data_IF_001148108974
#
_entry.id   IF_001148108974
#
_cell.length_a   1.000
_cell.length_b   1.000
_cell.length_c   1.000
_cell.angle_alpha   90.00
_cell.angle_beta   90.00
_cell.angle_gamma   90.00
#
_symmetry.space_group_name_H-M   'P 1'
#
loop_
_entity.id
_entity.type
_entity.pdbx_description
1 polymer ?
#
# COMPACT_ATOMS: atom_id res chain seq x y z
N UNK A 1 6.84 -11.79 -7.14
CA UNK A 1 6.69 -12.83 -8.35
C UNK A 1 6.58 -13.79 -8.15
N UNK A 2 7.27 -14.76 -7.34
CA UNK A 2 7.34 -16.20 -6.86
C UNK A 2 6.34 -16.77 -6.75
N UNK A 3 5.72 -15.95 -5.17
CA UNK A 3 5.03 -16.28 -4.14
C UNK A 3 3.29 -16.12 -4.61
N UNK A 4 3.55 -15.40 -5.69
CA UNK A 4 1.84 -15.11 -6.84
C UNK A 4 2.03 -16.02 -7.64
N UNK A 5 2.40 -16.74 -8.16
CA UNK A 5 2.29 -17.77 -9.16
C UNK A 5 2.61 -18.99 -8.29
N UNK A 6 2.65 -19.44 -6.56
CA UNK A 6 2.78 -20.74 -6.53
C UNK A 6 3.97 -21.14 -6.81
N UNK A 7 5.52 -20.43 -7.52
CA UNK A 7 6.66 -21.21 -7.56
C UNK A 7 7.66 -21.46 -6.08
N UNK A 8 7.00 -22.29 -5.66
CA UNK A 8 7.95 -23.07 -4.68
C UNK A 8 9.34 -23.32 -4.33
N UNK A 9 9.97 -23.56 -6.27
CA UNK A 9 11.46 -23.99 -6.29
C UNK A 9 12.28 -22.15 -6.29
N UNK A 10 11.90 -21.48 -6.79
CA UNK A 10 12.32 -19.99 -6.43
C UNK A 10 12.35 -19.95 -5.36
N UNK A 11 11.58 -20.08 -4.05
CA UNK A 11 11.73 -19.92 -2.73
C UNK A 11 12.41 -20.59 -2.00
N UNK A 12 12.79 -21.87 -2.20
CA UNK A 12 13.33 -23.27 -1.60
C UNK A 12 14.78 -22.70 -2.43
N UNK A 13 15.54 -22.07 -3.56
CA UNK A 13 16.60 -21.98 -3.80
C UNK A 13 17.45 -20.67 -2.70
N UNK A 14 16.11 -20.02 -1.90
CA UNK A 14 17.20 -19.66 -0.47
C UNK A 14 18.30 -20.19 -0.07
N UNK A 15 19.12 -20.15 0.64
CA UNK A 15 20.19 -20.85 1.91
C UNK A 15 18.83 -21.12 2.95
N UNK A 16 19.28 -21.96 3.18
CA UNK A 16 17.65 -22.68 4.71
C UNK A 16 16.83 -22.66 4.61
N UNK A 17 15.95 -22.60 3.39
CA UNK A 17 15.00 -22.83 3.16
C UNK A 17 14.88 -23.94 2.24
N UNK A 18 14.24 -25.69 3.36
CA UNK A 18 13.74 -26.82 2.86
C UNK A 18 12.53 -26.55 1.81
N UNK A 19 12.11 -27.94 1.21
CA UNK A 19 10.94 -27.96 0.66
C UNK A 19 9.47 -27.85 1.48
N UNK A 20 9.62 -28.20 2.86
CA UNK A 20 8.56 -27.92 3.11
C UNK A 20 8.38 -26.76 3.48
N UNK A 21 9.70 -25.75 3.96
CA UNK A 21 8.92 -24.31 4.53
C UNK A 21 8.99 -23.50 3.28
N UNK A 22 9.32 -23.78 2.08
CA UNK A 22 9.19 -22.76 1.01
C UNK A 22 7.95 -23.19 0.58
N UNK A 23 7.06 -24.55 0.70
CA UNK A 23 5.53 -24.38 0.69
C UNK A 23 4.60 -23.74 1.27
N UNK A 24 5.37 -24.05 3.15
CA UNK A 24 4.11 -23.06 4.17
C UNK A 24 4.26 -21.75 3.50
N UNK A 25 5.35 -21.26 2.88
CA UNK A 25 5.35 -19.75 2.81
C UNK A 25 4.60 -19.64 1.72
N UNK A 26 4.65 -20.29 1.04
CA UNK A 26 3.47 -19.48 -0.59
C UNK A 26 2.34 -19.95 -0.20
N UNK A 27 2.17 -21.14 0.33
CA UNK A 27 0.72 -21.05 0.99
C UNK A 27 0.38 -20.43 1.13
N UNK A 28 1.07 -20.04 2.60
CA UNK A 28 0.42 -18.98 3.58
C UNK A 28 0.55 -17.49 2.99
N UNK A 29 1.50 -16.86 1.80
CA UNK A 29 1.75 -15.60 0.94
C UNK A 29 1.07 -15.82 0.38
N UNK A 30 0.38 -16.43 -0.73
CA UNK A 30 -0.08 -16.66 -1.64
C UNK A 30 -1.33 -15.40 -2.10
N UNK A 31 -1.91 -15.65 -0.69
CA UNK A 31 -3.17 -15.23 -0.28
C UNK A 31 -3.27 -13.37 -0.35
N UNK A 32 -1.96 -13.29 0.19
CA UNK A 32 -1.69 -11.86 0.36
C UNK A 32 -0.73 -11.11 -0.22
N UNK A 33 0.06 -11.97 -0.99
CA UNK A 33 0.75 -11.36 -2.28
C UNK A 33 0.55 -10.30 -3.07
N UNK A 34 -1.15 -10.43 -3.76
CA UNK A 34 -1.73 -9.04 -4.06
C UNK A 34 -1.68 -8.24 -3.25
N UNK A 35 -2.45 -8.18 -2.23
CA UNK A 35 -2.74 -6.73 -1.64
C UNK A 35 -1.47 -6.14 -1.32
N UNK A 36 -0.28 -7.15 -0.68
CA UNK A 36 1.43 -6.28 -0.77
C UNK A 36 1.63 -6.18 -2.12
N UNK A 37 1.52 -6.59 -3.27
CA UNK A 37 2.06 -5.94 -4.42
C UNK A 37 1.58 -5.19 -4.99
N UNK A 38 0.05 -5.00 -4.68
CA UNK A 38 -0.36 -3.45 -5.13
C UNK A 38 -0.18 -2.68 -4.17
N UNK A 39 0.15 -2.74 -2.93
CA UNK A 39 1.05 -1.35 -1.76
C UNK A 39 2.12 -1.03 -2.57
N UNK A 40 3.13 -2.11 -2.57
CA UNK A 40 4.25 -2.17 -3.48
C UNK A 40 4.66 -1.42 -4.28
N UNK A 41 3.83 -1.00 -5.19
CA UNK A 41 3.40 -0.04 -6.21
C UNK A 41 3.25 1.08 -6.37
N UNK A 42 2.82 1.67 -4.84
CA UNK A 42 2.29 2.78 -4.03
C UNK A 42 3.43 3.58 -3.26
N UNK A 43 4.67 2.50 -2.80
CA UNK A 43 5.06 3.36 -1.75
C UNK A 43 7.31 2.96 -1.83
N UNK A 44 7.24 2.40 -3.31
CA UNK A 44 8.96 2.36 -3.80
C UNK A 44 8.97 3.32 -4.70
N UNK A 45 9.89 4.15 -4.49
CA UNK A 45 10.97 4.98 -5.54
C UNK A 45 11.94 4.10 -6.29
N UNK A 46 11.06 3.27 -7.08
CA UNK A 46 11.67 2.40 -8.21
C UNK A 46 11.38 3.25 -9.19
N UNK A 47 12.17 4.15 -9.50
CA UNK A 47 12.83 4.75 -10.39
C UNK A 47 12.31 3.06 -11.86
N UNK A 48 11.74 3.25 -13.05
CA UNK A 48 11.52 2.28 -14.03
C UNK A 48 13.16 1.96 -13.85
N UNK A 49 13.67 0.39 -13.70
CA UNK A 49 14.99 0.36 -14.94
C UNK A 49 14.61 0.08 -16.11
N UNK A 50 14.62 1.17 -16.73
CA UNK A 50 14.56 1.44 -18.55
C UNK A 50 15.63 0.36 -18.79
N UNK A 51 15.71 -0.31 -19.58
CA UNK A 51 16.67 -1.17 -19.80
C UNK A 51 18.04 -0.09 -20.37
N UNK A 52 19.04 -0.06 -19.55
CA UNK A 52 20.16 0.57 -20.06
C UNK A 52 21.07 -0.67 -21.32
N UNK A 53 20.36 -0.34 -22.66
CA UNK A 53 21.56 -0.39 -23.42
C UNK A 53 22.06 0.95 -23.61
N UNK A 54 23.20 1.04 -23.81
CA UNK A 54 24.39 1.84 -24.11
C UNK A 54 23.40 3.13 -25.21
N UNK A 55 24.04 4.12 -24.60
CA UNK A 55 24.89 5.22 -25.10
C UNK A 55 23.91 6.45 -25.34
N UNK A 56 24.80 7.87 -24.98
CA UNK A 56 24.04 9.10 -25.41
C UNK A 56 23.86 9.78 -24.21
N UNK A 57 24.00 10.88 -23.64
CA UNK A 57 24.52 12.06 -22.81
C UNK A 57 22.83 12.33 -21.98
N UNK A 58 24.14 12.50 -21.06
CA UNK A 58 23.14 13.41 -19.47
C UNK A 58 23.34 14.71 -19.65
N UNK A 59 22.41 14.96 -20.49
CA UNK A 59 21.90 16.85 -20.33
C UNK A 59 21.44 17.23 -19.33
N UNK A 60 21.90 17.96 -18.66
CA UNK A 60 21.63 18.70 -17.59
C UNK A 60 20.07 19.65 -17.58
N UNK A 61 19.25 18.84 -16.74
CA UNK A 61 18.10 19.81 -16.90
C UNK A 61 17.95 20.41 -15.01
N UNK A 62 17.57 21.50 -15.70
CA UNK A 62 17.51 23.02 -14.22
C UNK A 62 16.19 22.16 -13.10
N UNK A 63 15.88 22.73 -12.15
CA UNK A 63 14.63 22.44 -11.42
C UNK A 63 13.36 23.00 -11.95
N UNK A 64 12.92 22.88 -12.63
CA UNK A 64 11.54 23.54 -13.83
C UNK A 64 10.24 22.68 -12.88
N UNK A 65 10.02 23.40 -12.11
CA UNK A 65 8.85 23.67 -10.98
C UNK A 65 7.59 23.25 -11.96
N UNK A 66 7.09 22.14 -11.52
CA UNK A 66 5.37 22.29 -11.50
C UNK A 66 4.47 23.03 -10.04
N UNK A 67 4.06 23.92 -10.45
CA UNK A 67 2.92 24.45 -9.71
C UNK A 67 1.93 23.65 -8.90
N UNK A 68 1.14 23.69 -8.34
CA UNK A 68 1.25 22.55 -6.63
C UNK A 68 -0.29 21.79 -6.83
N UNK A 69 -0.13 20.17 -7.00
CA UNK A 69 -1.34 19.40 -6.65
C UNK A 69 -0.97 18.88 -5.76
N UNK A 70 -0.68 19.67 -4.66
CA UNK A 70 -0.19 18.88 -3.14
C UNK A 70 -1.80 18.56 -2.49
N UNK A 71 -3.28 18.85 -2.46
CA UNK A 71 -3.80 18.71 -2.26
C UNK A 71 -4.89 17.27 -1.90
N UNK A 72 -4.96 17.14 -3.33
CA UNK A 72 -5.58 15.77 -3.87
C UNK A 72 -4.75 14.42 -3.64
N UNK A 73 -3.07 14.49 -3.43
CA UNK A 73 -2.49 13.37 -3.43
C UNK A 73 -2.49 13.33 -1.52
N UNK A 74 -2.30 13.99 -0.60
CA UNK A 74 -2.13 14.08 1.16
C UNK A 74 -3.48 13.15 1.47
N UNK A 75 -5.10 13.89 0.78
CA UNK A 75 -6.19 13.15 1.14
C UNK A 75 -6.12 11.78 0.73
N UNK A 76 -5.58 11.05 -0.39
CA UNK A 76 -5.75 9.87 -0.22
C UNK A 76 -4.75 8.95 0.00
N UNK A 77 -3.53 10.15 0.81
CA UNK A 77 -2.54 9.39 1.84
C UNK A 77 -2.95 8.81 3.18
N UNK A 78 -3.65 9.75 3.08
CA UNK A 78 -4.60 9.79 4.97
C UNK A 78 -5.59 9.01 4.80
N UNK A 79 -6.18 9.07 4.07
CA UNK A 79 -7.57 7.75 3.84
C UNK A 79 -6.33 6.29 3.64
N UNK A 80 -5.23 5.98 3.42
CA UNK A 80 -4.93 4.88 3.17
C UNK A 80 -3.96 4.23 4.47
N UNK A 81 -3.72 5.52 5.33
CA UNK A 81 -3.04 5.20 6.66
C UNK A 81 -4.46 5.37 7.54
N UNK A 82 -5.51 6.16 7.74
CA UNK A 82 -6.74 5.47 8.19
C UNK A 82 -7.20 4.62 8.21
N UNK A 83 -7.38 3.65 6.98
CA UNK A 83 -7.40 2.28 6.36
C UNK A 83 -6.50 1.48 7.46
N UNK A 84 -5.17 2.10 7.08
CA UNK A 84 -4.60 0.81 7.88
C UNK A 84 -4.56 0.52 9.71
N UNK A 85 -4.65 2.06 9.75
CA UNK A 85 -4.69 1.97 11.52
C UNK A 85 -6.03 1.28 11.61
N UNK A 86 -7.01 1.87 11.20
CA UNK A 86 -8.09 0.85 11.65
C UNK A 86 -8.16 -0.68 11.76
N UNK A 87 -7.52 -1.35 10.48
CA UNK A 87 -7.61 -2.64 10.40
C UNK A 87 -6.50 -3.06 11.47
N UNK A 88 -5.52 -2.13 11.71
CA UNK A 88 -4.35 -2.49 13.20
C UNK A 88 -5.28 -2.84 14.65
N UNK A 89 -6.31 -1.70 14.81
CA UNK A 89 -7.24 -1.83 16.02
C UNK A 89 -7.93 -3.19 15.76
N UNK A 90 -8.24 -3.62 14.56
CA UNK A 90 -9.20 -5.16 14.55
C UNK A 90 -10.38 -4.85 14.06
N UNK A 91 -10.42 -3.43 13.22
CA UNK A 91 -12.03 -3.47 12.34
C UNK A 91 -11.86 -3.93 11.34
N UNK A 92 -12.75 -4.72 10.71
CA UNK A 92 -12.85 -5.50 9.56
C UNK A 92 -12.56 -4.57 8.16
N UNK A 93 -11.88 -4.68 7.22
CA UNK A 93 -11.47 -3.98 6.47
C UNK A 93 -12.74 -3.33 5.78
N UNK A 94 -13.93 -4.20 5.58
CA UNK A 94 -15.27 -3.08 4.79
C UNK A 94 -15.68 -2.38 5.81
N UNK A 95 -16.14 -2.64 7.03
CA UNK A 95 -16.57 -1.42 8.30
C UNK A 95 -15.52 -0.51 8.01
N UNK A 96 -14.20 -0.48 7.94
CA UNK A 96 -13.15 0.52 8.20
C UNK A 96 -13.43 1.50 6.71
N UNK A 97 -13.28 0.63 5.66
CA UNK A 97 -13.36 1.74 4.29
C UNK A 97 -14.36 1.96 4.89
N UNK A 98 -16.26 1.63 4.85
CA UNK A 98 -17.41 2.46 4.59
C UNK A 98 -17.51 3.63 6.10
N UNK A 99 -16.81 3.64 7.01
CA UNK A 99 -16.44 4.44 8.11
C UNK A 99 -15.73 5.86 7.31
N UNK A 100 -14.36 5.43 6.88
CA UNK A 100 -13.70 6.54 6.28
C UNK A 100 -14.42 7.28 5.18
N UNK A 101 -14.84 6.34 4.46
CA UNK A 101 -15.47 7.00 3.25
C UNK A 101 -17.00 8.00 3.55
N UNK A 102 -17.55 7.49 4.42
CA UNK A 102 -18.50 8.32 5.61
C UNK A 102 -17.98 9.44 5.74
N UNK A 103 -16.79 9.28 6.88
CA UNK A 103 -16.61 10.84 7.66
C UNK A 103 -15.66 11.91 6.27
N UNK A 104 -15.27 11.36 5.36
CA UNK A 104 -14.71 12.16 4.20
C UNK A 104 -15.70 13.23 3.76
N UNK A 105 -16.77 12.06 3.64
CA UNK A 105 -17.86 12.68 3.20
C UNK A 105 -18.15 13.80 4.20
N UNK A 106 -18.34 13.77 4.96
CA UNK A 106 -18.80 14.93 6.00
C UNK A 106 -17.56 15.83 6.31
N UNK A 107 -16.68 15.41 6.20
CA UNK A 107 -15.34 16.64 6.14
C UNK A 107 -14.27 16.04 5.15
N UNK A 108 -14.31 16.69 4.03
CA UNK A 108 -13.26 16.49 3.44
C UNK A 108 -11.37 17.07 3.31
N UNK A 109 -11.85 18.07 4.37
CA UNK A 109 -10.45 18.19 4.49
C UNK A 109 -9.79 17.75 5.96
N UNK A 110 -9.84 16.89 6.60
CA UNK A 110 -9.92 16.23 8.04
C UNK A 110 -8.12 15.62 7.46
N UNK A 111 -7.29 16.31 8.14
CA UNK A 111 -6.05 14.96 8.66
C UNK A 111 -6.12 13.68 8.64
N UNK A 112 -5.15 13.42 8.45
CA UNK A 112 -5.72 11.63 8.81
C UNK A 112 -6.15 11.46 10.46
N UNK A 113 -5.20 11.82 11.75
CA UNK A 113 -5.88 11.90 12.83
C UNK A 113 -7.24 11.96 13.14
N UNK A 114 -7.60 13.38 12.68
CA UNK A 114 -9.14 13.60 12.51
C UNK A 114 -10.02 12.37 11.98
N UNK A 115 -9.26 11.75 10.68
CA UNK A 115 -10.13 11.11 9.79
C UNK A 115 -10.37 9.53 10.97
N UNK A 116 -9.45 9.40 11.62
CA UNK A 116 -9.60 8.20 12.21
C UNK A 116 -10.10 8.31 13.79
N UNK A 117 -10.12 9.33 14.34
CA UNK A 117 -10.98 9.48 15.23
C UNK A 117 -12.46 9.89 14.90
N UNK A 118 -12.67 10.45 13.53
CA UNK A 118 -14.47 10.36 12.98
C UNK A 118 -14.93 9.01 12.59
N UNK A 119 -14.04 8.11 11.66
CA UNK A 119 -14.61 6.99 11.59
C UNK A 119 -14.35 6.07 12.59
N UNK A 120 -13.67 6.40 13.92
CA UNK A 120 -13.79 5.14 15.00
C UNK A 120 -15.23 5.53 15.90
N UNK A 121 -15.99 7.44 15.55
CA UNK A 121 -17.23 7.91 16.39
C UNK A 121 -18.55 6.84 15.33
N UNK A 122 -18.12 6.94 13.68
CA UNK A 122 -19.44 6.50 13.33
C UNK A 122 -19.15 4.35 13.74
N UNK A 123 -18.23 3.81 14.34
CA UNK A 123 -17.95 2.27 14.35
C UNK A 123 -17.71 2.17 15.47
N UNK A 124 -18.65 3.13 16.55
CA UNK A 124 -18.37 2.54 17.77
C UNK A 124 -20.34 2.37 18.06
N UNK A 125 -20.72 1.05 18.83
CA UNK A 125 -21.99 1.30 19.28
C UNK A 125 -22.73 1.65 19.59
N UNK A 126 -23.68 2.38 18.85
CA UNK A 126 -25.05 3.30 19.45
C UNK A 126 -25.81 2.51 20.10
N UNK A 127 -24.99 2.72 21.57
CA UNK A 127 -26.30 1.86 22.47
C UNK A 127 -27.17 3.44 23.16
#
# INVERSE_FOLDING_TARGET
RAIALGDWNAVKAAKGIGPKTAQRVVLDLKDKAPSVMAMSGRGGNLQPLALVADDAVIDVIEPSAPKPKKTASAASNAQAEALSALTNLGYSPSDAASAVATALGEDAALETSGLIRAALRLLAPKD
#
